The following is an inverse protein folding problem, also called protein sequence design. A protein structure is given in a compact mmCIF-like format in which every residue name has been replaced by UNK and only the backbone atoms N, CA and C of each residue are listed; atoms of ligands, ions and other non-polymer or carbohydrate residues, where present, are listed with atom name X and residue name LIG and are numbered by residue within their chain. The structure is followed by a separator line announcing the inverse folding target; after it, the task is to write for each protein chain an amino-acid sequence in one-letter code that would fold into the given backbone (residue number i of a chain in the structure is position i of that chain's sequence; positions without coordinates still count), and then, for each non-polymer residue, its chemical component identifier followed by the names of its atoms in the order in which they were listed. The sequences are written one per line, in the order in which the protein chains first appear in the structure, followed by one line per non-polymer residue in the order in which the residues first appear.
data_IF_380361028516
#
_entry.id   IF_380361028516
#
_cell.length_a   1.000
_cell.length_b   1.000
_cell.length_c   1.000
_cell.angle_alpha   90.00
_cell.angle_beta   90.00
_cell.angle_gamma   90.00
#
_symmetry.space_group_name_H-M   'P 1'
#
loop_
_entity.id
_entity.type
_entity.pdbx_description
1 polymer ?
#
# COMPACT_ATOMS: atom_id res chain seq x y z
N UNK A 1 5.75 -10.64 -11.32
CA UNK A 1 6.97 -10.61 -10.95
C UNK A 1 8.20 -9.82 -11.24
N UNK A 2 8.76 -8.57 -11.37
CA UNK A 2 9.87 -7.56 -11.61
C UNK A 2 10.17 -7.25 -10.28
N UNK A 3 11.59 -7.83 -9.94
CA UNK A 3 12.63 -7.72 -9.17
C UNK A 3 14.19 -7.16 -9.35
N UNK A 4 14.65 -6.42 -8.34
CA UNK A 4 16.11 -5.92 -8.47
C UNK A 4 16.97 -7.69 -8.16
N UNK A 5 17.91 -7.79 -8.91
CA UNK A 5 18.60 -9.35 -9.21
C UNK A 5 19.02 -9.73 -7.40
N UNK A 6 19.27 -8.65 -6.38
CA UNK A 6 19.47 -8.60 -5.04
C UNK A 6 18.35 -9.37 -3.98
N UNK A 7 17.03 -9.34 -4.82
CA UNK A 7 16.12 -10.26 -3.83
C UNK A 7 15.69 -10.99 -4.60
N UNK A 8 15.75 -11.94 -5.92
CA UNK A 8 15.48 -12.63 -6.42
C UNK A 8 14.93 -13.97 -5.51
N UNK A 9 16.42 -14.25 -4.71
CA UNK A 9 16.61 -15.46 -4.45
C UNK A 9 15.54 -15.54 -2.79
N UNK A 10 15.29 -14.31 -2.29
CA UNK A 10 14.77 -14.26 -1.57
C UNK A 10 13.39 -14.72 -1.31
N UNK A 11 13.03 -14.24 -2.76
CA UNK A 11 11.25 -14.54 -3.36
C UNK A 11 11.35 -16.02 -3.24
N UNK A 12 11.95 -17.00 -2.68
CA UNK A 12 11.60 -18.23 -3.01
C UNK A 12 10.56 -19.13 -2.33
N UNK A 13 10.34 -18.64 -0.90
CA UNK A 13 9.02 -19.06 0.00
C UNK A 13 7.45 -18.26 -0.61
N UNK A 14 7.48 -16.96 -1.52
CA UNK A 14 6.40 -16.42 -1.62
C UNK A 14 6.12 -17.12 -3.31
N UNK A 15 7.27 -17.53 -3.71
CA UNK A 15 6.83 -18.41 -5.23
C UNK A 15 5.99 -19.64 -5.22
N UNK A 16 6.82 -20.35 -4.17
CA UNK A 16 6.13 -21.28 -3.48
C UNK A 16 4.97 -21.36 -3.28
N UNK A 17 4.60 -20.40 -2.17
CA UNK A 17 3.18 -20.50 -1.76
C UNK A 17 2.29 -19.85 -2.85
N UNK A 18 2.40 -18.80 -3.46
CA UNK A 18 1.66 -18.56 -4.87
C UNK A 18 1.40 -19.95 -5.79
N UNK A 19 2.62 -20.46 -6.28
CA UNK A 19 1.97 -21.72 -7.05
C UNK A 19 1.37 -22.61 -6.29
N UNK A 20 1.41 -22.76 -5.06
CA UNK A 20 0.21 -23.78 -4.23
C UNK A 20 -0.85 -23.05 -4.52
N UNK A 21 -1.23 -22.23 -4.49
CA UNK A 21 -2.45 -21.63 -4.48
C UNK A 21 -3.11 -21.86 -6.32
N UNK A 22 -2.15 -21.96 -6.86
CA UNK A 22 -2.74 -22.05 -8.74
C UNK A 22 -1.92 -21.05 -9.44
N UNK A 23 -1.44 -19.94 -8.92
CA UNK A 23 -0.82 -19.03 -9.52
C UNK A 23 -0.01 -19.06 -10.66
N UNK A 24 -0.18 -18.73 -12.03
CA UNK A 24 1.28 -18.77 -12.50
C UNK A 24 1.75 -18.03 -12.70
N UNK A 25 3.19 -17.80 -12.31
CA UNK A 25 3.87 -17.11 -11.85
C UNK A 25 4.90 -16.78 -13.60
N UNK A 26 5.52 -15.07 -13.87
CA UNK A 26 6.93 -15.12 -14.45
C UNK A 26 7.54 -14.18 -13.47
N UNK A 27 9.05 -14.45 -13.49
CA UNK A 27 9.61 -13.74 -12.58
C UNK A 27 10.96 -13.23 -13.06
N UNK A 28 10.96 -11.27 -13.38
CA UNK A 28 11.84 -11.05 -14.29
C UNK A 28 12.84 -10.40 -13.20
N UNK A 29 13.98 -10.09 -13.96
CA UNK A 29 15.18 -9.62 -13.37
C UNK A 29 15.50 -8.47 -13.95
N UNK A 30 14.82 -6.58 -12.92
CA UNK A 30 14.94 -5.73 -13.73
C UNK A 30 16.04 -5.43 -14.37
N UNK A 31 17.01 -5.83 -14.46
CA UNK A 31 18.29 -5.62 -15.22
C UNK A 31 18.37 -5.99 -16.57
N UNK A 32 17.12 -7.09 -17.04
CA UNK A 32 17.22 -7.47 -18.06
C UNK A 32 15.66 -6.58 -18.76
N UNK A 33 15.07 -6.49 -18.21
CA UNK A 33 13.89 -5.34 -18.23
C UNK A 33 14.57 -4.10 -18.83
N UNK A 34 16.01 -3.47 -18.42
CA UNK A 34 16.39 -2.31 -18.63
C UNK A 34 17.10 -2.69 -19.90
N UNK A 35 18.00 -3.85 -20.16
CA UNK A 35 18.64 -3.93 -21.38
C UNK A 35 17.94 -4.33 -22.56
N UNK A 36 16.34 -4.98 -22.49
CA UNK A 36 15.73 -5.39 -23.50
C UNK A 36 14.20 -3.71 -23.88
N UNK A 37 14.49 -3.01 -23.13
CA UNK A 37 13.24 -2.10 -23.59
C UNK A 37 13.73 -1.04 -23.20
N UNK A 38 15.31 -0.70 -22.96
CA UNK A 38 15.25 0.53 -22.72
C UNK A 38 16.73 0.87 -23.47
N UNK A 39 17.20 -0.20 -23.83
CA UNK A 39 18.73 -0.51 -24.33
C UNK A 39 19.72 -0.42 -23.00
N UNK A 40 19.22 -0.92 -21.64
CA UNK A 40 20.41 -0.52 -20.61
C UNK A 40 20.01 0.53 -19.35
N UNK A 41 19.38 1.67 -20.05
CA UNK A 41 19.21 2.58 -19.51
C UNK A 41 18.20 2.63 -18.13
N UNK A 42 18.41 2.59 -16.95
CA UNK A 42 17.93 2.35 -15.64
C UNK A 42 16.76 3.32 -16.35
N UNK A 43 15.42 3.02 -16.48
CA UNK A 43 14.10 4.16 -16.79
C UNK A 43 12.52 3.00 -16.42
N UNK A 44 12.11 3.80 -15.83
CA UNK A 44 10.17 2.93 -15.50
C UNK A 44 9.65 3.40 -16.42
N UNK A 45 9.78 3.64 -17.78
CA UNK A 45 9.11 3.24 -19.18
C UNK A 45 10.04 2.13 -19.23
N UNK A 46 11.00 1.32 -19.09
CA UNK A 46 11.14 0.45 -19.95
C UNK A 46 10.52 -0.92 -19.25
N UNK A 47 9.91 -0.69 -17.69
CA UNK A 47 9.28 -1.20 -16.61
C UNK A 47 7.98 -1.34 -17.46
N UNK A 48 6.94 0.16 -17.56
CA UNK A 48 5.85 0.15 -18.12
C UNK A 48 5.50 -0.84 -19.67
N UNK A 49 6.83 -0.91 -20.35
CA UNK A 49 6.91 -1.32 -21.47
C UNK A 49 7.01 -2.85 -21.64
N UNK A 50 7.34 -3.56 -20.77
CA UNK A 50 7.72 -4.70 -20.10
C UNK A 50 6.33 -5.09 -19.76
N UNK A 51 5.68 -4.66 -18.37
CA UNK A 51 3.91 -4.51 -18.44
C UNK A 51 3.41 -4.84 -19.29
N UNK A 52 3.17 -3.83 -20.51
CA UNK A 52 2.56 -3.66 -21.62
C UNK A 52 2.66 -5.01 -22.41
N UNK A 53 3.85 -4.79 -22.80
CA UNK A 53 4.35 -6.45 -23.63
C UNK A 53 3.66 -7.90 -22.73
N UNK A 54 3.60 -7.88 -21.44
CA UNK A 54 3.40 -8.87 -20.62
C UNK A 54 1.85 -9.15 -20.52
N UNK A 55 1.10 -8.23 -20.69
CA UNK A 55 -0.40 -8.17 -20.83
C UNK A 55 -1.07 -8.94 -22.18
N UNK A 56 -0.03 -8.00 -23.38
CA UNK A 56 -1.03 -8.50 -24.22
C UNK A 56 -0.33 -10.14 -24.92
N UNK A 57 0.92 -10.44 -24.38
CA UNK A 57 1.38 -11.61 -25.15
C UNK A 57 1.66 -12.80 -23.81
N UNK A 58 0.98 -12.64 -22.68
CA UNK A 58 0.97 -13.93 -21.57
C UNK A 58 -0.37 -13.06 -21.11
N UNK A 59 -1.05 -12.59 -21.07
CA UNK A 59 -2.08 -12.15 -20.07
C UNK A 59 -2.08 -12.31 -18.97
N UNK A 60 -0.98 -11.30 -18.63
CA UNK A 60 -0.62 -10.82 -17.00
C UNK A 60 -1.45 -9.86 -16.75
N UNK A 61 -2.11 -9.96 -15.49
CA UNK A 61 -3.01 -9.69 -14.75
C UNK A 61 -2.49 -8.55 -13.09
N UNK A 62 -1.65 -9.15 -13.22
CA UNK A 62 -0.99 -8.16 -11.77
C UNK A 62 0.73 -8.58 -11.70
N UNK A 63 1.47 -7.38 -10.88
CA UNK A 63 2.67 -7.18 -11.07
C UNK A 63 2.79 -6.88 -9.24
N UNK A 64 4.00 -7.25 -9.40
CA UNK A 64 4.31 -7.09 -7.95
C UNK A 64 6.10 -6.50 -8.33
N UNK A 65 6.47 -5.47 -7.83
CA UNK A 65 7.41 -4.64 -7.76
C UNK A 65 8.45 -4.73 -6.93
N UNK A 66 9.68 -5.75 -6.58
CA UNK A 66 10.55 -6.05 -5.61
C UNK A 66 11.68 -5.42 -5.42
N UNK A 67 11.30 -4.23 -4.38
CA UNK A 67 13.18 -2.98 -4.60
C UNK A 67 12.42 -1.90 -4.27
N UNK A 68 12.57 -0.89 -3.11
CA UNK A 68 12.54 0.32 -3.15
C UNK A 68 12.66 1.34 -3.92
N UNK A 69 12.68 2.48 -4.09
CA UNK A 69 12.66 3.72 -4.65
C UNK A 69 13.48 4.68 -3.76
N UNK A 70 13.77 5.90 -4.04
CA UNK A 70 14.17 7.06 -3.59
C UNK A 70 14.08 8.27 -4.78
N UNK A 71 13.56 9.15 -4.47
CA UNK A 71 13.52 10.88 -5.43
C UNK A 71 15.51 10.79 -5.56
N UNK A 72 16.10 10.51 -4.52
CA UNK A 72 17.75 10.72 -4.76
C UNK A 72 18.37 9.61 -5.10
N UNK A 73 17.94 9.96 -6.39
CA UNK A 73 18.84 8.57 -6.84
C UNK A 73 19.86 8.54 -7.59
N UNK A 74 20.64 9.81 -7.52
CA UNK A 74 21.51 10.63 -8.28
C UNK A 74 22.63 10.64 -6.96
N UNK A 75 22.18 10.32 -5.62
CA UNK A 75 22.66 10.69 -4.29
C UNK A 75 23.10 12.16 -4.26
N UNK A 76 22.49 13.46 -4.10
CA UNK A 76 22.63 14.58 -4.69
C UNK A 76 22.83 15.35 -3.52
N UNK A 77 21.92 14.36 -2.62
CA UNK A 77 22.01 14.95 -0.97
C UNK A 77 23.02 14.32 -0.41
N UNK A 78 23.89 13.27 -0.74
CA UNK A 78 24.94 12.43 -0.04
C UNK A 78 24.94 11.84 1.27
N UNK A 79 23.52 11.12 0.49
CA UNK A 79 23.04 10.42 2.26
C UNK A 79 23.12 8.43 1.40
N UNK A 80 24.00 8.29 0.45
CA UNK A 80 24.00 7.22 -0.40
C UNK A 80 22.21 6.53 -0.25
N UNK A 81 21.72 7.29 -0.83
CA UNK A 81 20.25 6.08 -0.76
C UNK A 81 20.04 5.56 -2.58
N UNK A 82 19.76 4.56 -2.39
CA UNK A 82 19.45 3.69 -3.81
C UNK A 82 18.20 3.34 -4.03
N UNK A 83 18.18 3.36 -5.50
CA UNK A 83 17.02 2.99 -6.14
C UNK A 83 17.40 1.89 -6.51
N UNK A 84 16.34 0.66 -6.31
CA UNK A 84 16.82 -0.22 -7.04
C UNK A 84 15.16 -0.59 -8.10
N UNK A 85 14.34 -0.24 -8.19
CA UNK A 85 13.37 0.04 -8.76
C UNK A 85 12.71 1.24 -8.91
N UNK A 86 12.99 2.35 -10.26
CA UNK A 86 12.59 3.49 -9.69
C UNK A 86 10.90 3.29 -10.19
N UNK A 87 10.36 4.59 -9.32
CA UNK A 87 8.55 4.91 -10.29
C UNK A 87 8.64 5.96 -10.78
N UNK A 88 7.56 6.31 -11.17
CA UNK A 88 6.90 7.39 -11.95
C UNK A 88 6.79 8.51 -10.83
N UNK A 89 7.57 9.40 -11.53
CA UNK A 89 6.68 10.77 -10.47
C UNK A 89 5.98 11.72 -11.76
N UNK A 90 4.94 12.25 -10.82
CA UNK A 90 3.75 12.97 -11.82
C UNK A 90 3.00 14.06 -10.69
N UNK A 91 2.32 15.16 -11.42
CA UNK A 91 1.58 15.71 -10.88
C UNK A 91 0.45 15.34 -10.76
N UNK A 92 0.05 15.59 -9.69
CA UNK A 92 -1.37 15.28 -9.04
C UNK A 92 -2.42 16.24 -8.42
N UNK A 93 -1.88 17.37 -8.37
CA UNK A 93 -2.03 19.03 -7.82
C UNK A 93 -1.04 19.93 -8.50
N UNK A 94 -1.95 22.08 -8.70
CA UNK A 94 -0.85 22.47 -8.99
C UNK A 94 0.30 22.73 -8.02
N UNK A 95 0.12 22.28 -6.92
CA UNK A 95 1.11 22.40 -6.21
C UNK A 95 1.99 21.29 -5.52
N UNK A 96 1.44 20.00 -5.88
CA UNK A 96 1.68 18.73 -5.67
C UNK A 96 2.83 17.92 -7.65
N UNK A 97 3.65 18.57 -7.31
CA UNK A 97 4.20 18.14 -8.63
C UNK A 97 5.03 16.74 -9.11
N UNK A 98 4.99 16.14 -7.95
CA UNK A 98 6.49 15.39 -7.94
C UNK A 98 5.82 14.21 -7.10
N UNK A 99 4.86 13.62 -6.97
CA UNK A 99 3.84 12.45 -6.74
C UNK A 99 4.62 10.99 -7.12
N UNK A 100 5.17 10.11 -6.05
CA UNK A 100 5.50 9.01 -6.90
C UNK A 100 4.84 8.18 -7.23
N UNK A 101 4.32 7.09 -8.26
CA UNK A 101 3.19 6.57 -8.81
C UNK A 101 3.29 5.25 -9.68
N UNK A 102 3.46 4.49 -8.64
CA UNK A 102 3.20 3.12 -9.29
C UNK A 102 2.23 2.71 -10.12
N UNK A 103 0.87 3.42 -9.83
CA UNK A 103 -0.47 3.35 -11.02
C UNK A 103 0.45 3.89 -12.32
N UNK A 104 1.16 4.56 -12.56
CA UNK A 104 1.42 4.60 -13.99
C UNK A 104 2.31 3.45 -14.53
N UNK A 105 2.77 2.39 -13.96
CA UNK A 105 3.34 1.62 -14.72
C UNK A 105 2.26 0.54 -15.64
N UNK A 106 0.68 0.95 -15.06
CA UNK A 106 -0.33 -0.37 -15.22
C UNK A 106 -1.09 0.59 -16.35
N UNK A 107 -0.80 2.30 -16.70
CA UNK A 107 -1.28 2.79 -17.78
C UNK A 107 -1.11 2.77 -19.06
N UNK A 108 -1.83 1.52 -19.94
CA UNK A 108 -1.70 1.08 -20.90
C UNK A 108 -1.96 1.43 -22.44
N UNK A 109 -2.76 1.91 -22.03
CA UNK A 109 -4.03 2.97 -23.02
C UNK A 109 -3.90 4.28 -22.76
N UNK A 110 -4.79 5.17 -23.69
CA UNK A 110 -4.98 6.23 -23.24
C UNK A 110 -5.76 6.77 -22.37
N UNK A 111 -6.56 6.01 -21.27
CA UNK A 111 -7.52 6.34 -20.51
C UNK A 111 -7.09 6.18 -18.97
N UNK A 112 -7.36 6.92 -18.06
CA UNK A 112 -7.30 7.28 -16.48
C UNK A 112 -6.73 5.84 -15.85
N UNK A 113 -7.66 4.68 -16.25
CA UNK A 113 -7.86 3.25 -15.35
C UNK A 113 -6.80 2.52 -15.29
N UNK A 114 -6.19 2.09 -13.97
CA UNK A 114 -5.46 0.53 -14.25
C UNK A 114 -5.72 -0.31 -15.15
N UNK A 115 -4.85 -0.73 -16.11
CA UNK A 115 -5.06 -2.37 -16.88
C UNK A 115 -4.76 -3.37 -16.02
N UNK A 116 -3.95 -3.14 -15.04
CA UNK A 116 -3.62 -4.63 -14.33
C UNK A 116 -3.12 -4.17 -13.07
N UNK A 117 -3.48 -5.01 -11.80
CA UNK A 117 -3.32 -4.48 -10.63
C UNK A 117 -1.49 -4.20 -10.11
N UNK A 118 -1.41 -3.64 -9.54
CA UNK A 118 0.23 -3.44 -9.18
C UNK A 118 0.01 -3.82 -7.23
N UNK A 119 1.41 -3.61 -6.66
CA UNK A 119 1.43 -3.35 -5.89
C UNK A 119 3.19 -3.44 -5.42
N UNK A 120 4.22 -2.68 -4.38
CA UNK A 120 5.27 -3.21 -4.34
C UNK A 120 6.00 -3.63 -2.79
N UNK A 121 6.92 -3.96 -2.97
CA UNK A 121 7.65 -4.51 -1.87
C UNK A 121 8.71 -3.75 -1.76
N UNK A 122 8.72 -2.42 -1.00
CA UNK A 122 9.85 -1.50 -0.92
C UNK A 122 10.86 -1.75 -0.23
N UNK A 123 11.59 -3.18 -0.13
CA UNK A 123 12.46 -3.99 0.59
C UNK A 123 14.16 -2.82 -0.06
N UNK A 124 15.03 -3.19 0.66
CA UNK A 124 16.43 -2.15 0.90
C UNK A 124 17.57 -3.23 0.84
N UNK A 125 16.93 -4.24 1.74
CA UNK A 125 18.07 -5.59 1.92
C UNK A 125 17.21 -6.82 1.87
N UNK A 126 17.52 -7.79 1.55
CA UNK A 126 17.08 -9.44 1.79
C UNK A 126 16.85 -9.69 2.96
N UNK A 127 17.55 -9.34 4.23
CA UNK A 127 16.56 -9.08 5.65
C UNK A 127 15.06 -8.58 5.09
N UNK A 128 15.29 -7.48 4.94
CA UNK A 128 13.35 -6.70 4.75
C UNK A 128 12.79 -7.86 3.58
N UNK A 129 13.22 -7.90 3.05
CA UNK A 129 12.45 -9.27 2.03
C UNK A 129 12.18 -10.14 2.39
N UNK A 130 13.16 -10.83 3.05
CA UNK A 130 12.19 -12.35 4.22
C UNK A 130 11.55 -11.69 5.15
N UNK A 131 11.78 -10.87 5.88
CA UNK A 131 10.85 -10.34 6.77
C UNK A 131 9.46 -9.84 6.03
N UNK A 132 9.22 -9.34 5.34
CA UNK A 132 8.06 -8.99 4.46
C UNK A 132 6.78 -9.55 4.19
N UNK A 133 8.06 -10.92 3.14
CA UNK A 133 7.68 -12.39 2.38
C UNK A 133 6.61 -12.86 4.15
N UNK A 134 7.49 -13.42 5.30
CA UNK A 134 7.35 -13.68 6.37
C UNK A 134 6.13 -13.46 7.10
N UNK A 135 6.08 -11.95 6.70
CA UNK A 135 4.74 -11.26 7.45
C UNK A 135 3.30 -11.77 6.32
N UNK A 136 3.54 -11.42 5.00
CA UNK A 136 2.24 -11.51 3.97
C UNK A 136 1.83 -13.26 4.46
N UNK A 137 3.12 -14.36 4.47
CA UNK A 137 2.26 -15.57 4.34
C UNK A 137 1.84 -15.89 5.80
N UNK A 138 2.18 -15.40 6.75
CA UNK A 138 1.39 -15.22 8.41
C UNK A 138 0.50 -14.77 8.16
N UNK A 139 -0.12 -13.91 7.52
CA UNK A 139 -1.29 -12.88 7.27
C UNK A 139 -2.36 -13.85 6.53
N UNK A 140 -1.77 -15.04 5.66
CA UNK A 140 -2.56 -15.44 4.50
C UNK A 140 -2.60 -16.89 5.54
N UNK A 141 -2.08 -17.41 6.11
CA UNK A 141 -2.32 -18.45 7.48
C UNK A 141 -3.03 -18.07 8.59
N UNK A 142 -3.67 -16.94 9.06
CA UNK A 142 -4.54 -16.19 10.07
C UNK A 142 -5.66 -17.37 9.70
N UNK A 143 -6.38 -17.33 10.55
CA UNK A 143 -7.49 -18.32 11.47
C UNK A 143 -8.20 -17.72 12.03
N UNK A 144 -9.60 -17.74 11.75
CA UNK A 144 -10.63 -17.35 12.68
C UNK A 144 -11.44 -16.15 11.79
N UNK A 145 -12.65 -15.61 12.10
CA UNK A 145 -13.14 -14.70 11.62
C UNK A 145 -12.59 -13.07 11.43
N UNK A 146 -12.54 -12.87 10.83
CA UNK A 146 -11.64 -11.20 10.20
C UNK A 146 -12.09 -10.39 11.20
N UNK A 147 -11.26 -9.52 11.16
CA UNK A 147 -11.65 -8.09 12.12
C UNK A 147 -11.17 -6.86 11.89
N UNK A 148 -12.16 -5.75 12.19
CA UNK A 148 -11.89 -4.17 11.77
C UNK A 148 -11.25 -3.60 12.84
N UNK A 149 -9.91 -2.81 13.05
CA UNK A 149 -10.34 -1.52 14.06
C UNK A 149 -10.11 -0.34 13.01
N UNK A 150 -11.31 0.10 13.18
CA UNK A 150 -11.35 1.41 12.49
C UNK A 150 -10.97 2.57 13.52
N UNK A 151 -9.94 3.30 12.85
CA UNK A 151 -9.63 4.88 13.61
C UNK A 151 -9.62 6.35 13.05
N UNK A 152 -10.65 7.02 13.80
CA UNK A 152 -10.56 7.98 13.09
C UNK A 152 -10.19 9.38 13.94
N UNK A 153 -9.29 10.61 12.94
CA UNK A 153 -9.30 11.81 14.07
C UNK A 153 -10.33 13.18 14.59
N UNK A 154 -9.99 13.63 14.96
CA UNK A 154 -11.37 14.50 15.27
C UNK A 154 -11.58 15.92 14.24
N UNK A 155 -12.93 15.39 14.10
CA UNK A 155 -13.69 15.88 12.67
C UNK A 155 -13.01 17.80 12.60
N UNK A 156 -13.24 17.89 11.85
CA UNK A 156 -12.99 18.86 10.83
C UNK A 156 -14.08 19.99 10.35
N UNK A 157 -14.25 21.58 10.14
CA UNK A 157 -15.05 22.12 9.91
C UNK A 157 -15.69 21.83 8.25
N UNK A 158 -16.87 20.71 8.28
CA UNK A 158 -17.02 20.60 7.38
C UNK A 158 -16.67 19.08 6.52
N UNK A 159 -16.00 18.43 7.55
CA UNK A 159 -14.90 17.40 6.95
C UNK A 159 -15.65 16.49 8.24
N UNK A 160 -16.13 15.49 8.80
CA UNK A 160 -16.11 14.24 9.31
C UNK A 160 -15.54 12.94 9.04
N UNK A 161 -14.43 12.90 9.53
CA UNK A 161 -14.02 11.17 9.47
C UNK A 161 -14.24 10.51 10.63
N UNK A 162 -15.06 10.88 11.40
CA UNK A 162 -15.58 9.25 12.13
C UNK A 162 -17.00 9.17 11.11
N UNK A 163 -17.65 10.38 10.59
CA UNK A 163 -19.18 9.22 9.84
C UNK A 163 -18.52 8.69 8.60
N UNK A 164 -17.26 9.36 7.93
CA UNK A 164 -16.82 9.07 6.85
C UNK A 164 -15.89 7.63 7.20
N UNK A 165 -15.82 7.38 8.16
CA UNK A 165 -14.94 5.81 8.91
C UNK A 165 -16.45 4.88 9.27
N UNK A 166 -17.47 5.74 10.11
CA UNK A 166 -18.40 4.71 9.86
C UNK A 166 -19.75 4.18 8.09
N UNK A 167 -19.43 5.04 7.46
CA UNK A 167 -19.50 4.79 5.70
C UNK A 167 -18.69 3.06 6.03
N UNK A 168 -17.79 3.69 6.54
CA UNK A 168 -16.98 2.37 6.07
C UNK A 168 -17.27 1.07 6.50
N UNK A 169 -17.05 1.61 7.59
CA UNK A 169 -17.51 0.47 8.55
C UNK A 169 -19.21 -0.54 8.34
N UNK A 170 -19.81 0.19 7.49
CA UNK A 170 -21.27 -0.25 6.66
C UNK A 170 -20.93 -1.31 5.72
N UNK A 171 -20.04 -1.31 5.02
CA UNK A 171 -19.45 -2.42 3.83
C UNK A 171 -19.06 -3.44 4.61
N UNK A 172 -18.27 -3.71 5.76
CA UNK A 172 -17.92 -4.49 6.76
C UNK A 172 -18.98 -5.89 6.38
N UNK A 173 -18.45 -7.19 5.95
CA UNK A 173 -19.37 -8.02 6.15
C UNK A 173 -19.97 -8.74 7.77
N UNK A 174 -20.81 -8.54 8.30
CA UNK A 174 -21.98 -8.98 9.50
C UNK A 174 -20.99 -9.75 10.45
N UNK A 175 -20.03 -10.77 9.86
CA UNK A 175 -19.60 -11.86 10.73
C UNK A 175 -18.13 -11.08 10.97
N UNK A 176 -17.55 -9.65 10.68
CA UNK A 176 -16.31 -8.98 11.41
C UNK A 176 -16.78 -8.60 12.67
N UNK A 177 -15.98 -8.32 13.43
CA UNK A 177 -15.79 -8.22 14.45
C UNK A 177 -15.04 -6.80 14.21
N UNK A 178 -16.26 -5.57 15.00
CA UNK A 178 -15.51 -3.93 14.90
C UNK A 178 -14.84 -3.42 15.94
N UNK A 179 -14.21 -3.13 16.03
CA UNK A 179 -13.39 -2.34 16.84
C UNK A 179 -13.07 -0.56 16.59
N UNK A 180 -13.55 0.64 17.72
CA UNK A 180 -13.61 1.53 16.88
C UNK A 180 -12.86 2.72 17.62
N UNK A 181 -11.86 3.07 17.62
CA UNK A 181 -10.49 4.07 18.24
C UNK A 181 -11.24 5.69 17.60
N UNK A 182 -11.97 6.14 17.58
CA UNK A 182 -12.47 7.28 17.64
C UNK A 182 -12.03 8.62 18.38
N UNK A 183 -11.47 9.43 17.97
CA UNK A 183 -10.70 11.08 18.29
C UNK A 183 -12.08 11.47 18.68
N UNK A 184 -12.74 12.25 17.76
CA UNK A 184 -13.65 12.95 18.30
C UNK A 184 -14.42 12.81 20.10
N UNK A 185 -14.41 13.63 20.37
CA UNK A 185 -15.18 14.13 21.53
C UNK A 185 -14.17 12.81 22.82
N UNK A 186 -12.53 12.07 22.61
CA UNK A 186 -12.41 11.23 23.46
C UNK A 186 -11.30 11.47 23.52
N UNK A 187 -10.75 10.86 24.63
CA UNK A 187 -9.37 11.26 25.14
C UNK A 187 -7.80 10.21 24.36
N UNK A 188 -7.58 11.37 23.68
CA UNK A 188 -6.06 10.22 23.14
C UNK A 188 -5.41 9.14 23.49
N UNK A 189 -5.41 9.08 24.71
CA UNK A 189 -4.43 8.24 25.48
C UNK A 189 -5.11 7.02 25.79
N UNK A 190 -6.34 7.33 25.36
CA UNK A 190 -7.32 5.88 25.48
C UNK A 190 -7.47 5.27 23.85
N UNK A 191 -7.29 6.44 22.96
CA UNK A 191 -7.61 6.18 21.56
C UNK A 191 -6.35 5.32 21.41
N UNK A 192 -5.27 5.69 21.79
CA UNK A 192 -3.81 5.06 21.52
C UNK A 192 -4.04 3.67 21.94
N UNK A 193 -4.13 3.69 23.21
CA UNK A 193 -4.20 2.18 24.13
C UNK A 193 -5.11 1.31 23.25
N UNK A 194 -6.01 1.92 22.86
CA UNK A 194 -7.14 0.85 22.24
C UNK A 194 -6.68 0.01 20.64
N UNK A 195 -6.00 1.48 20.01
CA UNK A 195 -4.76 0.95 19.28
C UNK A 195 -4.11 0.08 19.13
N UNK A 196 -3.39 0.36 20.08
CA UNK A 196 -2.15 -0.89 20.47
C UNK A 196 -2.79 -1.86 21.07
N UNK A 197 -3.71 -2.24 21.60
CA UNK A 197 -4.33 -3.11 22.30
C UNK A 197 -5.02 -4.48 21.27
N UNK A 198 -5.08 -3.64 20.11
CA UNK A 198 -6.21 -3.82 18.86
C UNK A 198 -5.20 -4.55 17.68
N UNK A 199 -4.34 -3.91 17.22
CA UNK A 199 -3.18 -3.86 16.29
C UNK A 199 -2.32 -5.71 17.43
N UNK A 200 -2.55 -5.29 18.49
CA UNK A 200 -1.27 -6.46 19.08
C UNK A 200 -2.07 -7.78 19.28
N UNK A 201 -3.76 -7.51 19.32
CA UNK A 201 -4.17 -8.65 19.63
C UNK A 201 -4.55 -9.43 18.33
N UNK A 202 -3.74 -9.25 17.01
CA UNK A 202 -3.96 -9.38 15.64
C UNK A 202 -5.01 -8.98 14.91
N UNK A 203 -5.29 -8.26 14.90
CA UNK A 203 -6.48 -7.56 14.02
C UNK A 203 -6.35 -7.58 12.70
N UNK A 204 -7.30 -8.17 11.70
CA UNK A 204 -7.11 -8.03 10.28
C UNK A 204 -7.43 -6.85 9.56
N UNK A 205 -7.60 -6.32 9.60
CA UNK A 205 -7.85 -4.89 8.68
C UNK A 205 -7.62 -3.68 10.02
N UNK A 206 -6.36 -2.98 9.76
CA UNK A 206 -6.33 -0.98 10.44
C UNK A 206 -6.75 -0.33 9.34
N UNK A 207 -8.24 0.21 9.94
CA UNK A 207 -8.51 1.43 9.15
C UNK A 207 -8.14 2.70 9.65
N UNK A 208 -7.35 3.71 9.00
CA UNK A 208 -7.19 5.17 9.45
C UNK A 208 -7.84 6.24 8.42
N UNK A 209 -7.88 7.19 9.16
CA UNK A 209 -9.14 8.01 8.26
C UNK A 209 -8.91 9.71 9.44
N UNK A 210 -8.33 10.53 8.64
CA UNK A 210 -7.82 12.06 9.20
C UNK A 210 -6.79 12.42 8.66
N UNK A 211 -6.37 13.80 9.50
CA UNK A 211 -5.12 14.14 9.31
C UNK A 211 -4.03 12.99 9.67
N UNK A 212 -2.54 13.08 8.71
CA UNK A 212 -1.47 12.40 8.87
C UNK A 212 -0.55 12.98 7.99
N UNK A 213 0.84 12.51 8.25
CA UNK A 213 1.91 12.61 7.46
C UNK A 213 3.02 11.63 7.62
N UNK A 214 4.32 12.05 6.99
CA UNK A 214 4.95 10.80 6.89
C UNK A 214 5.36 9.79 7.92
N UNK A 215 5.37 10.08 8.88
CA UNK A 215 5.23 9.51 10.19
C UNK A 215 4.21 9.69 11.46
N UNK A 216 2.72 10.06 11.02
CA UNK A 216 2.02 10.66 12.30
C UNK A 216 0.29 10.20 11.71
N UNK A 217 -0.54 9.63 12.73
CA UNK A 217 -2.05 10.02 12.39
C UNK A 217 -2.23 11.12 13.85
N UNK A 218 -3.01 11.69 13.44
CA UNK A 218 -3.65 12.84 13.78
C UNK A 218 -2.52 14.29 14.31
N UNK A 219 -2.68 15.15 14.47
CA UNK A 219 -2.40 15.94 14.90
C UNK A 219 -2.04 16.68 16.45
N UNK A 220 -3.37 15.60 16.99
CA UNK A 220 -3.00 14.86 18.52
C UNK A 220 -2.38 14.18 18.74
N UNK A 221 -1.36 13.19 17.73
CA UNK A 221 -0.67 12.02 18.05
C UNK A 221 -1.09 10.82 18.38
N UNK A 222 -2.27 10.09 17.60
CA UNK A 222 -3.04 9.24 17.19
C UNK A 222 -1.95 7.44 17.56
N UNK A 223 -1.37 7.78 16.63
CA UNK A 223 -0.46 6.49 16.29
C UNK A 223 1.25 7.24 15.43
N UNK A 224 1.90 6.80 15.93
CA UNK A 224 3.79 7.57 15.06
C UNK A 224 4.26 5.88 14.61
N UNK A 225 5.37 6.46 13.81
CA UNK A 225 6.73 5.14 13.20
C UNK A 225 7.26 4.61 13.95
N UNK A 226 7.20 5.39 15.18
CA UNK A 226 7.75 4.68 16.32
C UNK A 226 6.76 3.88 17.06
N UNK A 227 5.67 4.36 17.06
CA UNK A 227 4.64 3.08 17.73
C UNK A 227 4.22 1.64 16.97
N UNK A 228 5.03 1.62 15.68
CA UNK A 228 5.14 1.15 14.74
C UNK A 228 5.64 0.13 14.77
N UNK A 229 7.03 0.92 15.21
CA UNK A 229 8.10 -0.29 15.91
C UNK A 229 8.22 -1.00 17.05
N UNK A 230 7.43 -0.32 17.79
CA UNK A 230 6.99 -0.87 19.40
C UNK A 230 6.14 -1.76 19.42
N UNK A 231 5.10 -1.78 18.30
CA UNK A 231 4.47 -3.36 18.13
C UNK A 231 4.38 -4.31 18.73
N UNK A 232 4.13 -5.52 19.00
CA UNK A 232 4.42 -7.27 19.20
C UNK A 232 3.56 -7.90 18.97
N UNK A 233 3.23 -7.53 17.47
CA UNK A 233 1.99 -8.55 17.21
C UNK A 233 2.72 -9.59 15.96
N UNK A 234 4.08 -9.11 16.35
CA UNK A 234 4.91 -10.52 15.53
C UNK A 234 4.41 -11.93 15.36
N UNK A 235 4.23 -12.13 13.55
CA UNK A 235 3.80 -13.66 13.69
C UNK A 235 1.74 -13.37 13.09
N UNK A 236 1.37 -12.43 13.50
CA UNK A 236 -0.01 -12.06 13.49
C UNK A 236 -0.08 -10.58 12.80
N UNK A 237 0.35 -10.03 11.99
CA UNK A 237 0.53 -9.14 11.43
C UNK A 237 -0.62 -8.46 10.62
N UNK A 238 -0.65 -6.88 10.66
CA UNK A 238 -2.20 -6.40 10.38
C UNK A 238 -2.22 -6.32 8.48
N UNK A 239 -3.46 -5.56 7.77
CA UNK A 239 -3.25 -5.09 6.76
C UNK A 239 -3.69 -3.61 7.26
N UNK A 240 -3.04 -2.69 6.80
CA UNK A 240 -3.24 -1.29 6.83
C UNK A 240 -3.61 -0.58 6.05
N UNK A 241 -5.40 0.17 6.24
CA UNK A 241 -5.36 1.45 4.84
C UNK A 241 -5.60 2.60 5.47
N UNK A 242 -4.59 3.31 4.70
CA UNK A 242 -4.54 4.80 5.76
C UNK A 242 -5.21 5.92 4.95
N UNK A 243 -6.32 6.72 5.01
CA UNK A 243 -6.98 7.52 4.24
C UNK A 243 -6.90 9.04 4.90
N UNK A 244 -5.49 9.39 4.65
CA UNK A 244 -4.55 10.62 4.64
C UNK A 244 -3.04 10.83 4.26
N UNK A 245 -2.97 11.94 3.85
CA UNK A 245 -1.61 12.51 2.92
C UNK A 245 -0.62 11.84 3.88
N UNK A 246 0.26 11.91 2.69
CA UNK A 246 1.75 11.31 2.97
C UNK A 246 2.46 10.25 4.05
N UNK A 247 1.32 9.04 3.92
CA UNK A 247 1.59 7.84 4.71
C UNK A 247 2.38 6.76 4.04
N UNK A 248 2.28 6.91 3.00
CA UNK A 248 3.07 5.82 2.04
C UNK A 248 4.16 6.67 1.05
N UNK A 249 4.68 7.62 1.32
CA UNK A 249 5.58 7.98 0.68
C UNK A 249 6.87 7.72 0.95
N UNK A 250 6.89 6.45 0.26
CA UNK A 250 8.30 5.37 -0.18
C UNK A 250 9.38 5.59 -0.31
N UNK A 251 9.78 7.10 -1.28
CA UNK A 251 10.82 7.50 -1.60
C UNK A 251 11.15 8.35 -0.87
N UNK A 252 11.20 8.61 0.14
CA UNK A 252 12.04 9.39 1.29
C UNK A 252 13.51 8.66 1.28
N UNK A 253 13.77 9.42 1.10
CA UNK A 253 15.51 9.35 1.18
C UNK A 253 16.13 9.44 2.73
N UNK A 254 15.38 10.31 3.51
CA UNK A 254 16.17 11.26 4.81
C UNK A 254 15.50 10.09 5.98
N UNK A 255 14.18 9.75 5.92
CA UNK A 255 13.62 8.31 6.46
C UNK A 255 12.48 7.50 6.33
N UNK A 256 12.77 6.44 7.45
CA UNK A 256 11.36 6.06 6.76
C UNK A 256 10.01 6.43 7.53
N UNK A 257 9.27 6.48 6.22
CA UNK A 257 7.94 6.69 6.54
C UNK A 257 7.11 6.00 7.69
N UNK A 258 5.96 6.54 8.14
CA UNK A 258 4.47 5.27 8.98
C UNK A 258 4.76 3.91 8.09
N UNK A 259 4.66 4.07 6.66
CA UNK A 259 4.20 2.38 5.87
C UNK A 259 5.76 1.69 5.88
N UNK A 260 6.58 2.34 6.10
CA UNK A 260 7.89 1.61 6.04
C UNK A 260 8.09 1.10 7.65
N UNK A 261 7.89 1.67 8.54
CA UNK A 261 7.90 1.25 10.14
C UNK A 261 7.11 0.25 10.21
N UNK A 262 5.83 0.52 9.78
CA UNK A 262 4.91 -1.19 9.97
C UNK A 262 5.15 -2.30 8.92
N UNK A 263 6.13 -2.15 7.56
CA UNK A 263 6.74 -3.02 6.57
C UNK A 263 7.94 -3.24 6.97
N UNK A 264 8.39 -3.09 7.50
CA UNK A 264 10.05 -3.52 7.71
C UNK A 264 10.81 -3.27 8.51
N UNK A 265 10.57 -2.55 9.43
CA UNK A 265 11.11 -2.45 11.11
C UNK A 265 11.46 -3.92 11.86
N UNK A 266 10.30 -4.77 11.18
CA UNK A 266 10.69 -6.26 12.10
C UNK A 266 9.60 -6.76 11.75
N UNK A 267 9.47 -8.45 12.93
CA UNK A 267 8.69 -9.25 12.25
C UNK A 267 7.23 -8.94 12.29
N UNK A 268 7.01 -7.71 13.36
CA UNK A 268 5.81 -7.21 13.83
C UNK A 268 5.31 -6.34 12.48
N UNK A 269 4.16 -5.24 12.93
CA UNK A 269 3.23 -4.16 11.81
C UNK A 269 2.45 -5.57 11.10
N UNK A 270 2.54 -4.78 9.71
CA UNK A 270 1.88 -5.07 8.59
C UNK A 270 2.13 -6.06 7.92
N UNK A 271 1.10 -6.86 7.25
CA UNK A 271 1.88 -7.58 5.70
C UNK A 271 1.24 -6.73 4.62
N UNK A 272 0.72 -5.92 4.40
CA UNK A 272 0.28 -4.82 3.28
C UNK A 272 0.05 -3.54 4.39
N UNK A 273 0.40 -2.17 3.64
CA UNK A 273 0.26 -0.68 3.70
C UNK A 273 -0.50 0.23 2.96
N UNK A 274 -1.73 0.46 2.57
CA UNK A 274 -2.73 0.90 1.95
C UNK A 274 -2.40 2.66 1.95
N UNK A 275 -2.47 3.81 1.00
CA UNK A 275 -2.57 5.30 1.40
C UNK A 275 -1.95 5.95 0.35
N UNK A 276 -1.98 7.19 0.65
CA UNK A 276 -1.72 8.14 -0.03
C UNK A 276 0.20 8.82 0.12
N UNK A 277 0.61 8.38 -0.90
CA UNK A 277 1.95 8.91 -0.93
C UNK A 277 2.66 10.69 -0.89
N UNK A 278 1.27 10.76 -1.27
CA UNK A 278 1.12 12.86 -1.06
C UNK A 278 0.69 13.19 -0.52
N UNK A 279 0.04 14.96 -0.79
CA UNK A 279 -0.75 15.12 -0.26
C UNK A 279 -1.82 14.93 -1.10
N UNK A 280 -3.18 14.65 -0.56
CA UNK A 280 -5.05 14.51 -0.94
C UNK A 280 -5.95 15.02 -0.54
N UNK A 281 -6.65 15.39 -1.27
CA UNK A 281 -8.48 15.69 -0.72
C UNK A 281 -8.95 15.52 -0.28
N UNK A 282 -9.51 15.11 1.04
CA UNK A 282 -10.67 14.55 2.07
C UNK A 282 -11.21 13.94 1.18
N UNK A 283 -12.12 14.82 0.75
CA UNK A 283 -12.98 14.43 -0.21
C UNK A 283 -13.04 13.64 -1.37
N UNK A 284 -11.74 13.73 -2.00
CA UNK A 284 -11.41 12.43 -2.62
C UNK A 284 -11.05 10.98 -2.39
N UNK A 285 -10.29 11.30 -0.95
CA UNK A 285 -9.87 9.98 -0.25
C UNK A 285 -11.74 9.23 0.13
N UNK A 286 -12.19 10.22 0.64
CA UNK A 286 -13.32 9.48 1.00
C UNK A 286 -14.50 8.54 -0.24
N UNK A 287 -14.08 9.57 -1.71
CA UNK A 287 -14.80 8.99 -3.16
C UNK A 287 -14.19 7.44 -3.16
N UNK A 288 -12.69 7.87 -2.74
CA UNK A 288 -12.09 6.44 -3.07
C UNK A 288 -12.42 5.05 -2.59
N UNK A 289 -12.38 5.88 -0.77
CA UNK A 289 -12.83 4.50 0.17
C UNK A 289 -14.49 4.29 -0.20
N UNK A 290 -15.53 5.41 -0.56
CA UNK A 290 -16.51 4.66 -0.63
C UNK A 290 -16.54 3.46 -1.92
N UNK A 291 -15.80 3.70 -2.94
CA UNK A 291 -15.48 2.51 -4.31
C UNK A 291 -14.90 1.64 -3.42
N UNK A 292 -13.58 1.69 -2.70
CA UNK A 292 -12.81 0.64 -2.49
C UNK A 292 -13.26 -0.26 -1.28
N UNK A 293 -13.62 -0.09 -0.24
CA UNK A 293 -13.66 -0.52 0.70
C UNK A 293 -14.84 -1.72 0.80
N UNK A 294 -15.75 -1.62 0.36
CA UNK A 294 -16.46 -3.13 0.03
C UNK A 294 -15.93 -3.83 -1.32
N UNK A 295 -15.35 -3.69 -1.73
CA UNK A 295 -14.39 -4.85 -3.09
C UNK A 295 -13.36 -5.12 -2.00
N UNK A 296 -12.53 -4.64 -1.37
CA UNK A 296 -11.08 -4.84 -0.70
C UNK A 296 -11.59 -5.77 0.91
N UNK A 297 -12.92 -5.53 1.17
CA UNK A 297 -12.93 -6.88 2.21
C UNK A 297 -14.34 -8.10 1.43
N UNK A 298 -14.47 -7.77 -0.06
CA UNK A 298 -14.97 -9.29 -0.56
C UNK A 298 -13.84 -10.45 -0.51
N UNK A 299 -14.72 -11.43 0.12
CA UNK A 299 -13.97 -13.15 0.37
C UNK A 299 -13.32 -12.83 -1.10
N UNK A 300 -12.14 -13.45 -0.83
CA UNK A 300 -10.91 -13.81 -1.98
C UNK A 300 -10.89 -12.27 -2.59
N UNK A 301 -11.40 -11.60 -2.87
CA UNK A 301 -10.96 -10.54 -3.87
C UNK A 301 -9.17 -9.53 -3.76
N UNK A 302 -8.82 -10.11 -4.26
CA UNK A 302 -7.10 -9.43 -4.21
C UNK A 302 -7.16 -8.34 -4.00
N UNK A 303 -6.39 -7.60 -3.07
CA UNK A 303 -6.27 -6.49 -2.97
C UNK A 303 -5.87 -5.36 -3.95
N UNK A 304 -4.78 -5.85 -4.78
CA UNK A 304 -4.28 -5.30 -6.28
C UNK A 304 -5.79 -4.60 -6.58
N UNK A 305 -6.65 -6.07 -7.07
CA UNK A 305 -8.19 -5.64 -8.49
C UNK A 305 -8.65 -5.50 -7.00
N UNK A 306 -8.84 -5.24 -6.31
CA UNK A 306 -9.48 -4.29 -5.44
C UNK A 306 -9.50 -2.56 -5.48
N UNK A 307 -7.88 -2.27 -5.70
CA UNK A 307 -7.85 -1.20 -6.02
C UNK A 307 -7.67 -0.84 -7.35
N UNK A 308 -7.48 -1.67 -8.14
CA UNK A 308 -7.59 -1.60 -9.57
C UNK A 308 -9.20 -0.61 -10.24
N UNK A 309 -10.08 -1.85 -9.53
CA UNK A 309 -11.39 -1.54 -9.93
C UNK A 309 -11.60 -0.35 -9.36
N UNK A 310 -11.63 -0.04 -8.11
CA UNK A 310 -11.70 1.50 -7.47
C UNK A 310 -11.32 2.36 -8.18
N UNK A 311 -9.92 2.50 -8.52
CA UNK A 311 -9.53 3.41 -9.41
C UNK A 311 -10.04 3.59 -10.62
N UNK A 312 -10.48 2.36 -11.68
CA UNK A 312 -11.33 2.23 -12.79
C UNK A 312 -12.56 3.08 -12.42
N UNK A 313 -13.36 3.28 -11.49
CA UNK A 313 -14.50 4.09 -11.38
C UNK A 313 -14.52 5.37 -11.00
N UNK A 314 -13.47 5.73 -10.29
CA UNK A 314 -13.22 7.20 -10.13
C UNK A 314 -12.44 7.76 -11.75
N UNK A 315 -11.15 7.06 -12.26
CA UNK A 315 -11.22 7.42 -13.55
C UNK A 315 -12.30 7.76 -14.63
N UNK A 316 -13.40 7.29 -14.22
CA UNK A 316 -14.49 7.14 -15.08
C UNK A 316 -15.29 8.17 -14.73
N UNK A 317 -15.50 8.74 -13.29
CA UNK A 317 -16.58 9.35 -12.49
C UNK A 317 -15.89 10.72 -12.13
N UNK A 318 -14.86 10.51 -11.57
CA UNK A 318 -14.05 11.30 -11.33
C UNK A 318 -12.71 11.65 -12.16
N UNK A 319 -12.88 12.04 -13.07
CA UNK A 319 -11.17 11.84 -13.26
C UNK A 319 -10.42 12.78 -13.36
N UNK A 320 -10.75 13.89 -12.55
CA UNK A 320 -9.82 15.42 -12.28
C UNK A 320 -9.24 15.05 -10.50
N UNK A 321 -9.67 13.69 -9.82
CA UNK A 321 -9.15 12.95 -8.46
C UNK A 321 -7.79 12.59 -8.58
N UNK A 322 -6.96 13.38 -9.33
CA UNK A 322 -5.28 12.75 -9.56
C UNK A 322 -4.52 12.31 -8.55
N UNK A 323 -5.02 13.00 -7.37
CA UNK A 323 -4.08 12.92 -6.12
C UNK A 323 -4.34 11.27 -5.73
N UNK A 324 -5.82 10.72 -6.19
CA UNK A 324 -6.28 9.45 -5.39
C UNK A 324 -6.15 8.10 -6.60
N UNK A 325 -6.03 8.88 -7.83
CA UNK A 325 -5.51 7.87 -9.09
C UNK A 325 -4.01 7.96 -9.46
N UNK A 326 -3.38 8.75 -9.17
CA UNK A 326 -1.41 8.72 -9.26
C UNK A 326 -1.20 8.46 -7.46
N UNK A 327 -1.29 8.90 -6.85
CA UNK A 327 -0.83 9.06 -5.58
C UNK A 327 -0.99 8.11 -4.73
N UNK A 328 -2.13 7.36 -4.46
CA UNK A 328 -2.63 5.98 -3.90
C UNK A 328 -2.46 5.34 -4.20
N UNK A 329 -1.00 3.91 -3.32
CA UNK A 329 -0.38 3.35 -3.78
C UNK A 329 -0.58 1.96 -2.61
N UNK A 330 -0.94 0.48 -3.21
CA UNK A 330 -0.59 -0.89 -2.50
C UNK A 330 1.16 -0.80 -1.93
N UNK A 331 1.71 -0.76 -0.91
CA UNK A 331 3.17 -1.24 -0.65
C UNK A 331 2.70 -2.56 0.11
N UNK A 332 2.58 -3.72 -0.81
CA UNK A 332 2.48 -5.06 -0.31
C UNK A 332 2.22 -5.71 -1.77
N UNK A 333 1.75 -7.36 -1.40
CA UNK A 333 1.50 -7.89 -2.27
C UNK A 333 -0.05 -7.70 -3.45
N UNK A 334 -0.16 -7.44 -4.15
CA UNK A 334 -1.50 -7.39 -5.46
C UNK A 334 -2.47 -8.54 -5.03
N UNK A 335 -1.59 -9.57 -4.65
CA UNK A 335 -2.38 -10.83 -4.43
C UNK A 335 -2.76 -11.44 -3.65
N UNK A 336 -2.68 -10.44 -2.45
CA UNK A 336 -2.96 -10.96 -1.34
C UNK A 336 -4.60 -10.68 -1.25
N UNK A 337 -5.65 -11.41 -0.48
CA UNK A 337 -6.79 -11.45 0.00
C UNK A 337 -7.15 -11.00 1.69
N UNK A 338 -7.58 -10.28 1.86
CA UNK A 338 -7.87 -9.36 3.64
C UNK A 338 -8.67 -10.57 4.19
N UNK A 339 -9.49 -11.27 3.19
CA UNK A 339 -10.21 -12.58 3.78
C UNK A 339 -10.47 -13.41 2.76
N UNK A 340 -9.29 -14.33 2.76
CA UNK A 340 -8.94 -15.44 1.94
C UNK A 340 -9.90 -17.18 1.93
N UNK A 341 -10.79 -16.81 2.93
CA UNK A 341 -11.72 -18.00 3.53
C UNK A 341 -12.64 -18.49 2.77
#
# INVERSE_FOLDING_TARGET
VISHPDFLDDLAPWIAARSAQGLSLRVADVSQVYARFSGGVVDPEAIRRMIAWAVENLGIEAVLLVGGDTYDYHDDLGLGSISFIPTFYVATDPIVRFTPSDTHFTLLDDDLAPDVAIGRLPVRSSEEARRLIDKILAFEAKGGAPSALLVADEDDAGVSFTEASERFAATLPPEWMVERAYLEGGDVAQMRARIFDTIEGGVTLTSFIGHSGPSLWSFQGLFSAEDAVALTNAGDPTVVAQWGCWNTYFVEPRSNTMAHAFLLAGPQGAAAVLGAATLTSAAAEETLGDAMMPLLVTTGMPVGRAIMAAKGEIARTHPKMLDVLFGWTLLGDPTLSIDPR
#
